data_IF_118588929119
#
_entry.id   IF_118588929119
#
_cell.length_a   1.000
_cell.length_b   1.000
_cell.length_c   1.000
_cell.angle_alpha   90.00
_cell.angle_beta   90.00
_cell.angle_gamma   90.00
#
_symmetry.space_group_name_H-M   'P 1'
#
loop_
_entity.id
_entity.type
_entity.pdbx_description
1 polymer ?
#
# COMPACT_ATOMS: atom_id res chain seq x y z
N UNK A 1 -18.72 16.11 16.50
CA UNK A 1 -18.27 15.72 16.27
C UNK A 1 -18.37 15.78 16.34
N UNK A 2 -18.32 15.62 15.67
CA UNK A 2 -17.92 15.06 15.12
C UNK A 2 -17.41 14.58 14.09
N UNK A 3 -17.37 14.89 14.23
CA UNK A 3 -16.86 15.03 13.69
C UNK A 3 -16.00 14.78 12.89
N UNK A 4 -15.74 14.43 12.45
CA UNK A 4 -15.51 14.21 12.55
C UNK A 4 -14.26 14.15 11.49
N UNK A 5 -14.80 14.81 11.34
CA UNK A 5 -14.09 14.03 10.57
C UNK A 5 -13.45 13.63 10.31
N UNK A 6 -14.21 14.15 10.18
CA UNK A 6 -13.64 13.10 9.29
C UNK A 6 -12.80 13.94 8.27
N UNK A 7 -12.27 14.80 7.95
CA UNK A 7 -11.36 14.90 6.29
C UNK A 7 -10.19 13.77 6.81
N UNK A 8 -10.16 12.65 5.77
CA UNK A 8 -8.69 11.44 6.41
C UNK A 8 -7.66 12.44 5.03
N UNK A 9 -6.86 13.13 6.15
CA UNK A 9 -5.35 14.05 5.54
C UNK A 9 -4.65 13.20 5.63
N UNK A 10 -4.25 12.71 4.84
CA UNK A 10 -2.87 11.80 4.58
C UNK A 10 -1.62 12.35 5.52
N UNK A 11 -1.32 11.61 6.63
CA UNK A 11 0.17 12.32 6.57
C UNK A 11 1.73 11.48 5.91
N UNK A 12 2.11 11.80 4.69
CA UNK A 12 2.97 11.08 4.14
C UNK A 12 3.70 10.51 4.62
N UNK A 13 4.43 11.30 5.64
CA UNK A 13 5.37 11.13 6.41
C UNK A 13 5.48 9.60 6.92
N UNK A 14 3.95 9.47 7.55
CA UNK A 14 3.73 8.51 8.39
C UNK A 14 3.32 7.23 7.42
N UNK A 15 2.73 7.65 5.95
CA UNK A 15 2.95 6.64 5.23
C UNK A 15 3.71 5.93 4.44
N UNK A 16 4.92 7.02 4.50
CA UNK A 16 6.32 6.35 3.69
C UNK A 16 7.15 5.48 4.95
N UNK A 17 7.20 5.95 6.67
CA UNK A 17 7.52 4.87 7.70
C UNK A 17 6.95 3.57 7.09
N UNK A 18 5.31 3.80 7.15
CA UNK A 18 4.73 2.41 7.20
C UNK A 18 5.29 1.53 6.10
N UNK A 19 5.36 2.24 5.18
CA UNK A 19 5.79 1.60 3.64
C UNK A 19 7.52 1.31 4.02
N UNK A 20 8.29 1.69 4.77
CA UNK A 20 9.66 1.00 4.82
C UNK A 20 9.12 0.11 5.68
N UNK A 21 8.58 0.06 6.59
CA UNK A 21 8.67 -1.06 7.53
C UNK A 21 8.56 -2.52 7.17
N UNK A 22 7.02 -1.63 5.90
CA UNK A 22 6.67 -3.14 5.01
C UNK A 22 7.31 -3.76 4.67
N UNK A 23 8.51 -2.92 3.41
CA UNK A 23 9.67 -3.72 2.94
C UNK A 23 10.21 -4.34 3.32
N UNK A 24 11.21 -4.10 4.71
CA UNK A 24 11.72 -4.32 5.65
C UNK A 24 11.48 -5.67 5.82
N UNK A 25 10.10 -5.41 6.62
CA UNK A 25 9.27 -7.07 7.05
C UNK A 25 9.70 -8.14 5.86
N UNK A 26 8.78 -7.69 4.66
CA UNK A 26 9.26 -8.25 3.23
C UNK A 26 10.86 -8.96 3.15
N UNK A 27 11.42 -8.10 3.32
CA UNK A 27 12.58 -8.35 2.98
C UNK A 27 13.32 -9.50 3.98
N UNK A 28 12.97 -9.72 4.98
CA UNK A 28 12.78 -10.31 6.28
C UNK A 28 12.03 -11.72 6.22
N UNK A 29 10.92 -11.83 5.43
CA UNK A 29 10.25 -12.56 5.44
C UNK A 29 10.97 -14.19 4.70
N UNK A 30 10.63 -15.14 5.23
CA UNK A 30 11.43 -16.59 4.19
C UNK A 30 10.80 -16.32 3.19
N UNK A 31 9.14 -16.40 3.25
CA UNK A 31 8.14 -16.80 2.02
C UNK A 31 8.44 -15.88 0.99
N UNK A 32 8.89 -15.18 1.05
CA UNK A 32 9.15 -13.76 0.13
C UNK A 32 10.41 -13.68 -0.15
N UNK A 33 11.44 -14.13 0.24
CA UNK A 33 12.73 -14.89 -0.04
C UNK A 33 13.02 -14.77 -1.79
N UNK A 34 13.75 -14.22 -2.46
CA UNK A 34 13.96 -14.24 -3.92
C UNK A 34 13.11 -13.71 -4.34
N UNK A 35 11.64 -13.41 -4.42
CA UNK A 35 10.74 -12.98 -4.82
C UNK A 35 11.20 -11.57 -5.02
N UNK A 36 10.81 -10.86 -6.47
CA UNK A 36 10.88 -9.68 -7.17
C UNK A 36 9.29 -8.64 -6.90
N UNK A 37 9.86 -8.34 -5.47
CA UNK A 37 8.80 -7.84 -5.01
C UNK A 37 9.17 -6.22 -4.07
N UNK A 38 8.56 -5.20 -4.84
CA UNK A 38 8.89 -3.25 -4.63
C UNK A 38 7.61 -2.81 -4.28
N UNK A 39 7.40 -1.91 -3.58
CA UNK A 39 6.54 -0.74 -3.63
C UNK A 39 6.94 0.68 -3.38
N UNK A 40 6.29 1.22 -4.44
CA UNK A 40 7.33 2.47 -4.42
C UNK A 40 6.26 3.58 -4.55
N UNK A 41 6.14 4.86 -3.83
CA UNK A 41 5.65 6.09 -3.59
C UNK A 41 5.89 6.97 -4.35
N UNK A 42 5.45 7.67 -5.58
CA UNK A 42 5.58 9.05 -5.99
C UNK A 42 4.27 9.71 -6.12
N UNK A 43 4.36 11.06 -5.35
CA UNK A 43 3.60 11.70 -5.02
C UNK A 43 1.97 10.92 -4.43
N UNK A 44 1.26 10.85 -5.51
CA UNK A 44 -0.30 10.33 -4.82
C UNK A 44 -0.63 8.46 -5.39
N UNK A 45 0.86 8.73 -5.90
CA UNK A 45 0.56 7.02 -6.61
C UNK A 45 1.47 6.24 -6.14
N UNK A 46 1.02 4.89 -6.01
CA UNK A 46 1.45 3.87 -5.55
C UNK A 46 2.00 2.58 -6.84
N UNK A 47 2.97 2.56 -6.89
CA UNK A 47 3.17 1.26 -7.37
C UNK A 47 3.87 0.21 -6.73
N UNK A 48 3.13 -1.11 -6.96
CA UNK A 48 3.51 -2.17 -6.26
C UNK A 48 3.52 -3.23 -7.31
N UNK A 49 4.94 -3.83 -7.25
CA UNK A 49 5.09 -5.16 -8.21
C UNK A 49 5.76 -6.47 -7.18
N UNK A 50 4.91 -7.52 -8.10
CA UNK A 50 4.79 -9.14 -6.61
C UNK A 50 5.12 -10.02 -8.14
N UNK A 51 5.52 -11.08 -7.48
CA UNK A 51 5.94 -12.01 -8.35
C UNK A 51 4.66 -13.00 -8.83
N UNK A 52 3.40 -12.85 -8.15
CA UNK A 52 2.39 -13.69 -8.51
C UNK A 52 1.03 -12.82 -8.07
N UNK A 53 -0.46 -12.94 -8.11
CA UNK A 53 -1.27 -12.63 -7.42
C UNK A 53 -1.43 -12.66 -6.11
N UNK A 54 -1.07 -13.92 -5.73
CA UNK A 54 -1.28 -14.17 -4.40
C UNK A 54 -0.26 -13.45 -3.44
N UNK A 55 0.73 -13.24 -3.73
CA UNK A 55 2.01 -12.74 -3.38
C UNK A 55 1.22 -11.26 -3.18
N UNK A 56 0.89 -11.09 -4.57
CA UNK A 56 0.41 -9.52 -4.57
C UNK A 56 -0.60 -9.17 -3.03
N UNK A 57 -1.37 -9.95 -3.19
CA UNK A 57 -2.46 -10.09 -1.52
C UNK A 57 -1.83 -9.88 -0.49
N UNK A 58 -1.04 -10.62 -0.37
CA UNK A 58 -0.01 -10.37 0.92
C UNK A 58 0.54 -9.32 1.05
N UNK A 59 1.44 -9.07 -0.23
CA UNK A 59 2.41 -7.60 0.14
C UNK A 59 0.96 -6.68 0.59
N UNK A 60 -0.37 -6.72 -0.12
CA UNK A 60 -1.28 -5.77 0.54
C UNK A 60 -1.65 -5.59 1.56
N UNK A 61 -1.83 -6.87 2.03
CA UNK A 61 -2.27 -6.90 3.47
C UNK A 61 -1.22 -7.03 4.86
N UNK A 62 0.14 -6.63 4.04
CA UNK A 62 0.93 -6.63 4.59
C UNK A 62 0.93 -5.16 5.23
N UNK A 63 0.98 -4.29 4.25
CA UNK A 63 0.76 -2.79 3.86
C UNK A 63 -0.33 -2.51 4.63
N UNK A 64 -1.07 -3.09 4.57
CA UNK A 64 -2.32 -2.31 5.45
C UNK A 64 -2.17 -2.66 7.15
N UNK A 65 -1.62 -3.36 7.63
CA UNK A 65 -1.17 -3.72 9.63
C UNK A 65 -0.08 -2.49 9.20
N UNK A 66 0.77 -2.36 8.35
CA UNK A 66 1.96 -1.52 9.05
C UNK A 66 1.23 0.07 8.99
N UNK A 67 0.03 0.07 7.92
CA UNK A 67 -0.69 1.61 7.80
C UNK A 67 -1.30 1.48 9.09
N UNK A 68 -2.11 0.49 9.17
CA UNK A 68 -2.91 0.83 10.87
C UNK A 68 -1.87 1.16 12.17
N UNK A 69 -0.85 0.39 11.75
CA UNK A 69 0.30 0.36 13.04
C UNK A 69 0.44 2.23 13.32
N UNK A 70 0.88 2.91 12.01
CA UNK A 70 1.18 4.32 11.88
C UNK A 70 -0.36 5.29 11.96
N UNK A 71 -1.25 4.26 12.21
CA UNK A 71 -2.66 5.33 12.30
C UNK A 71 -2.78 6.11 11.10
N UNK A 72 -2.60 4.95 9.77
CA UNK A 72 -3.24 5.83 8.90
C UNK A 72 -3.90 5.05 8.37
N UNK A 73 -4.93 5.67 7.90
CA UNK A 73 -5.89 4.30 7.55
C UNK A 73 -5.78 4.15 6.03
N UNK A 74 -6.00 2.73 6.22
CA UNK A 74 -6.02 1.62 4.66
C UNK A 74 -6.57 2.14 3.60
N UNK A 75 -7.92 2.27 4.25
CA UNK A 75 -8.50 2.98 3.17
C UNK A 75 -8.24 4.31 2.17
N UNK A 76 -7.44 5.11 2.37
CA UNK A 76 -6.45 6.21 1.88
C UNK A 76 -6.31 5.51 0.07
N UNK A 77 -5.96 4.42 0.58
CA UNK A 77 -5.39 3.32 -0.60
C UNK A 77 -6.28 2.86 -1.78
N UNK A 78 -6.30 3.19 -3.20
CA UNK A 78 -7.56 3.02 -3.99
C UNK A 78 -6.99 2.37 -5.40
N UNK A 79 -7.46 1.04 -5.07
CA UNK A 79 -6.12 0.64 -6.12
C UNK A 79 -7.03 0.73 -8.09
N UNK A 80 -6.49 1.36 -8.67
CA UNK A 80 -6.53 1.42 -9.67
C UNK A 80 -6.71 0.08 -10.98
N UNK A 81 -5.70 0.07 -11.30
CA UNK A 81 -5.55 -1.15 -11.78
C UNK A 81 -4.32 -2.31 -11.30
N UNK A 82 -4.44 -3.36 -12.05
CA UNK A 82 -3.17 -4.08 -11.71
C UNK A 82 -2.81 -4.74 -13.18
N UNK A 83 -1.98 -5.00 -13.39
CA UNK A 83 -1.59 -5.56 -14.95
C UNK A 83 -0.47 -6.43 -14.80
N UNK A 84 -0.23 -7.58 -16.03
CA UNK A 84 1.42 -8.14 -15.87
C UNK A 84 1.88 -7.37 -16.43
N UNK A 85 3.32 -8.16 -15.78
CA UNK A 85 5.01 -6.86 -15.93
C UNK A 85 5.99 -8.47 -16.42
N UNK A 86 7.17 -7.53 -16.88
CA UNK A 86 8.07 -8.10 -17.22
C UNK A 86 8.33 -9.51 -16.54
N UNK A 87 8.86 -10.86 -16.89
CA UNK A 87 9.12 -11.82 -16.25
C UNK A 87 8.17 -12.45 -15.39
N UNK A 88 6.39 -12.42 -16.26
CA UNK A 88 5.69 -13.17 -14.91
C UNK A 88 4.99 -12.33 -13.97
N UNK A 89 5.76 -11.27 -13.57
CA UNK A 89 5.70 -10.39 -12.60
C UNK A 89 3.80 -9.28 -12.40
N UNK A 90 3.60 -9.14 -11.57
CA UNK A 90 2.32 -7.94 -11.72
C UNK A 90 2.32 -6.97 -11.23
N UNK A 91 2.52 -5.54 -11.55
CA UNK A 91 2.56 -4.33 -11.28
C UNK A 91 0.87 -3.99 -11.08
N UNK A 92 0.79 -3.35 -9.68
CA UNK A 92 -0.43 -2.92 -9.39
C UNK A 92 -0.49 -1.41 -9.05
N UNK A 93 -0.94 -0.61 -9.79
CA UNK A 93 -1.43 0.69 -9.48
C UNK A 93 -2.51 1.50 -8.59
N UNK A 94 -2.28 1.97 -7.02
CA UNK A 94 -2.93 2.42 -6.41
C UNK A 94 -3.31 3.90 -6.50
N UNK A 95 -3.87 4.73 -5.97
CA UNK A 95 -3.76 5.86 -5.66
C UNK A 95 -4.20 6.51 -4.18
N UNK A 96 -3.59 7.42 -3.94
CA UNK A 96 -4.04 7.72 -2.36
C UNK A 96 -5.11 8.77 -2.39
N UNK A 97 -6.44 8.50 -1.99
CA UNK A 97 -6.76 9.79 -1.92
C UNK A 97 -7.68 10.41 -0.17
N UNK A 98 -7.20 11.55 -0.55
CA UNK A 98 -7.43 11.98 0.90
C UNK A 98 -8.96 12.68 0.95
N UNK A 99 -9.89 12.60 2.33
CA UNK A 99 -11.17 13.07 2.26
C UNK A 99 -11.70 12.03 2.01
N UNK A 100 -11.62 11.00 2.26
CA UNK A 100 -12.36 9.75 2.00
C UNK A 100 -14.35 9.84 3.23
N UNK A 101 -14.81 10.22 2.51
CA UNK A 101 -16.36 10.45 3.74
C UNK A 101 -17.42 9.24 2.80
N UNK A 102 -17.72 9.88 2.95
CA UNK A 102 -18.11 9.44 2.47
C UNK A 102 -19.36 9.14 2.16
N UNK A 103 -19.57 9.52 1.82
CA UNK A 103 -20.13 10.12 1.66
C UNK A 103 -20.76 10.22 1.66
N UNK A 104 -21.19 9.83 1.49
CA UNK A 104 -21.55 10.12 1.15
C UNK A 104 -22.41 9.92 1.52
#
# INVERSE_FOLDING_TARGET
>A
MPSFDVISKINYQEFDNALANCLREISNRYDFKGLNISIERKDKNITTLASDELKLKQVNELLETHLVRRKVDPRVLSVKNSEGASGGTIRQVSELKEGISQEN
#
